data_IF_681661281339
#
_entry.id   IF_681661281339
#
_cell.length_a   1.000
_cell.length_b   1.000
_cell.length_c   1.000
_cell.angle_alpha   90.00
_cell.angle_beta   90.00
_cell.angle_gamma   90.00
#
_symmetry.space_group_name_H-M   'P 1'
#
loop_
_entity.id
_entity.type
_entity.pdbx_description
1 polymer ?
#
# COMPACT_ATOMS: atom_id res chain seq x y z
N UNK A 1 -17.41 -8.12 -1.03
CA UNK A 1 -17.51 -6.15 -0.41
C UNK A 1 -16.76 -6.44 1.19
N UNK A 2 -17.42 -7.29 1.64
CA UNK A 2 -16.63 -7.16 3.14
C UNK A 2 -15.36 -7.94 3.40
N UNK A 3 -15.16 -8.73 2.23
CA UNK A 3 -13.82 -9.43 2.06
C UNK A 3 -12.47 -8.47 1.56
N UNK A 4 -13.04 -7.82 0.57
CA UNK A 4 -12.57 -6.86 -0.28
C UNK A 4 -11.89 -5.56 1.33
N UNK A 5 -12.96 -5.31 1.57
CA UNK A 5 -12.63 -4.20 2.84
C UNK A 5 -11.79 -4.49 3.82
N UNK A 6 -12.01 -5.77 3.86
CA UNK A 6 -10.62 -6.53 5.13
C UNK A 6 -9.20 -6.37 4.05
N UNK A 7 -9.10 -7.24 3.13
CA UNK A 7 -8.27 -6.84 2.37
C UNK A 7 -7.16 -5.36 2.16
N UNK A 8 -8.18 -4.11 1.58
CA UNK A 8 -7.66 -2.93 1.51
C UNK A 8 -7.07 -2.35 2.76
N UNK A 9 -8.13 -2.54 4.27
CA UNK A 9 -7.58 -2.37 5.19
C UNK A 9 -6.33 -3.16 6.07
N UNK A 10 -6.14 -4.08 5.51
CA UNK A 10 -4.91 -5.20 6.12
C UNK A 10 -3.96 -4.77 4.68
N UNK A 11 -3.85 -4.06 3.24
CA UNK A 11 -2.94 -3.85 2.68
C UNK A 11 -2.43 -2.69 3.81
N UNK A 12 -3.48 -1.77 3.44
CA UNK A 12 -3.07 -0.47 4.04
C UNK A 12 -2.21 -0.26 5.80
N UNK A 13 -2.53 -0.83 6.47
CA UNK A 13 -1.93 -1.19 7.60
C UNK A 13 -0.68 -1.80 7.21
N UNK A 14 -0.16 -3.10 6.90
CA UNK A 14 0.80 -3.99 6.65
C UNK A 14 1.77 -3.04 5.84
N UNK A 15 1.09 -2.47 4.61
CA UNK A 15 2.24 -1.44 3.95
C UNK A 15 3.13 -0.22 5.05
N UNK A 16 2.26 0.62 5.45
CA UNK A 16 2.94 1.26 6.58
C UNK A 16 3.56 0.17 7.81
N UNK A 17 3.29 -0.78 8.30
CA UNK A 17 4.11 -1.62 9.07
C UNK A 17 5.32 -2.20 8.67
N UNK A 18 5.74 -2.37 7.35
CA UNK A 18 6.64 -2.87 6.79
C UNK A 18 7.84 -1.23 6.57
N UNK A 19 6.93 -0.29 6.06
CA UNK A 19 8.12 0.95 6.01
C UNK A 19 8.63 1.19 7.81
N UNK A 20 7.65 1.09 8.62
CA UNK A 20 8.22 1.01 9.96
C UNK A 20 9.63 -0.04 10.31
N UNK A 21 8.72 -1.40 10.02
CA UNK A 21 9.94 -2.46 10.08
C UNK A 21 10.83 -1.86 9.28
N UNK A 22 11.11 -1.65 8.36
CA UNK A 22 12.36 -1.37 6.85
C UNK A 22 13.08 -0.22 7.66
N UNK A 23 12.62 1.14 7.81
CA UNK A 23 13.18 1.77 8.51
C UNK A 23 14.01 1.47 9.91
N UNK A 24 13.23 0.66 11.01
CA UNK A 24 14.14 0.46 12.08
C UNK A 24 14.97 -0.83 11.39
N UNK A 25 15.30 -1.03 10.85
CA UNK A 25 15.72 -2.13 10.91
C UNK A 25 17.32 -1.61 9.88
N UNK A 26 17.42 -0.72 8.77
CA UNK A 26 17.97 -0.22 7.92
C UNK A 26 18.68 0.96 8.58
N UNK A 27 18.00 2.10 8.98
CA UNK A 27 18.21 3.30 9.76
C UNK A 27 18.59 3.01 10.74
N UNK A 28 17.76 2.25 11.74
CA UNK A 28 18.43 2.38 13.71
C UNK A 28 19.73 1.02 13.56
N UNK A 29 19.44 0.04 12.66
CA UNK A 29 20.13 -1.07 12.72
C UNK A 29 19.45 -2.07 13.77
N UNK A 30 18.03 -1.45 14.27
CA UNK A 30 17.60 -2.58 15.50
C UNK A 30 17.20 -3.64 15.08
N UNK A 31 17.79 -5.09 15.57
CA UNK A 31 16.65 -6.21 15.38
C UNK A 31 15.87 -6.08 15.96
N UNK A 32 14.75 -6.33 14.96
CA UNK A 32 13.71 -6.37 15.46
C UNK A 32 12.80 -7.78 16.22
N UNK A 33 12.41 -7.55 17.16
CA UNK A 33 12.56 -8.63 18.65
C UNK A 33 11.19 -9.42 18.03
N UNK A 34 10.59 -10.91 18.32
CA UNK A 34 9.12 -11.19 18.13
C UNK A 34 8.62 -10.65 19.02
N UNK A 35 9.03 -10.40 19.99
CA UNK A 35 7.47 -9.71 20.80
C UNK A 35 7.43 -8.01 20.34
N UNK A 36 8.20 -7.82 19.05
CA UNK A 36 7.56 -6.49 18.64
C UNK A 36 6.53 -6.92 17.24
N UNK A 37 7.32 -7.37 16.65
CA UNK A 37 6.49 -7.63 15.03
C UNK A 37 5.11 -8.73 15.69
N UNK A 38 4.86 -9.43 16.42
CA UNK A 38 4.09 -10.57 16.57
C UNK A 38 2.73 -9.89 16.94
N UNK A 39 3.08 -9.25 18.17
CA UNK A 39 1.80 -8.48 18.04
C UNK A 39 1.39 -7.41 17.10
N UNK A 40 2.31 -7.04 16.19
CA UNK A 40 1.84 -5.82 15.33
C UNK A 40 1.21 -6.52 13.99
N UNK A 41 1.53 -7.95 13.89
CA UNK A 41 0.75 -8.74 13.24
C UNK A 41 -0.81 -8.82 13.24
N UNK A 42 -0.82 -9.74 14.65
CA UNK A 42 -2.41 -9.93 15.46
C UNK A 42 -2.85 -8.40 15.79
N UNK A 43 -2.62 -7.76 15.89
CA UNK A 43 -3.36 -6.29 15.63
C UNK A 43 -3.55 -5.66 14.29
N UNK A 44 -3.23 -5.88 12.96
CA UNK A 44 -3.16 -5.87 11.85
C UNK A 44 -4.19 -6.33 11.55
N UNK A 45 -3.96 -7.82 11.46
CA UNK A 45 -5.33 -8.30 11.48
C UNK A 45 -6.60 -8.33 11.83
N UNK A 46 -6.42 -8.21 13.70
CA UNK A 46 -7.69 -7.54 14.24
C UNK A 46 -8.79 -6.34 13.63
N UNK A 47 -7.47 -4.87 13.67
CA UNK A 47 -8.21 -3.67 12.70
C UNK A 47 -8.51 -4.16 11.66
N UNK A 48 -8.40 -4.75 10.87
CA UNK A 48 -8.33 -5.12 9.10
C UNK A 48 -9.65 -6.02 9.39
N UNK A 49 -10.12 -6.97 10.24
CA UNK A 49 -11.43 -7.45 10.46
C UNK A 49 -12.11 -6.28 11.45
N UNK A 50 -11.93 -6.17 12.24
CA UNK A 50 -12.99 -4.94 12.99
C UNK A 50 -13.43 -4.17 11.84
N UNK A 51 -12.67 -3.04 11.09
CA UNK A 51 -12.75 -2.21 10.39
C UNK A 51 -13.72 -3.04 8.91
N UNK A 52 -13.22 -3.78 8.44
CA UNK A 52 -14.26 -4.74 7.05
C UNK A 52 -15.88 -4.92 7.99
N UNK A 53 -15.67 -5.40 9.06
CA UNK A 53 -16.94 -5.78 9.49
C UNK A 53 -17.80 -4.86 9.84
N UNK A 54 -17.24 -4.16 10.66
CA UNK A 54 -18.00 -3.26 11.65
C UNK A 54 -19.38 -2.40 10.49
N UNK A 55 -19.35 -2.19 8.94
CA UNK A 55 -20.50 -1.83 8.56
C UNK A 55 -21.78 -2.87 8.60
N UNK A 56 -21.51 -4.01 8.92
CA UNK A 56 -22.39 -5.29 9.10
C UNK A 56 -23.21 -5.29 10.36
N UNK A 57 -22.24 -5.25 11.65
CA UNK A 57 -22.91 -5.19 12.63
C UNK A 57 -23.67 -3.76 12.95
N UNK A 58 -23.08 -2.37 12.74
CA UNK A 58 -23.98 -1.46 12.75
C UNK A 58 -25.54 -1.46 11.82
N UNK A 59 -26.39 -1.23 12.33
CA UNK A 59 -28.00 -0.96 11.79
C UNK A 59 -27.35 -0.26 10.63
N UNK A 60 -26.75 0.22 10.14
CA UNK A 60 -27.21 1.45 9.12
C UNK A 60 -27.63 1.24 7.80
N UNK A 61 -28.29 -0.24 7.75
CA UNK A 61 -28.91 -0.85 6.90
C UNK A 61 -27.53 -1.21 5.68
N UNK A 62 -28.07 -1.96 4.30
CA UNK A 62 -26.89 -2.79 3.58
C UNK A 62 -25.76 -1.59 2.97
N UNK A 63 -24.83 -1.54 4.00
CA UNK A 63 -23.65 -0.90 3.51
C UNK A 63 -22.97 -1.05 2.21
N UNK A 64 -22.98 -2.48 2.51
CA UNK A 64 -22.11 -2.56 1.10
C UNK A 64 -22.85 -2.68 -0.38
N UNK A 65 -22.16 -2.91 -1.24
CA UNK A 65 -23.17 -3.12 -2.77
C UNK A 65 -22.10 -2.60 -3.71
N UNK A 66 -22.60 -3.21 -4.86
CA UNK A 66 -22.12 -2.03 -6.34
C UNK A 66 -21.50 -1.10 -6.39
N UNK A 67 -20.10 -0.69 -6.36
CA UNK A 67 -19.08 0.47 -6.62
C UNK A 67 -18.39 0.78 -7.26
N UNK A 68 -19.24 1.15 -8.31
CA UNK A 68 -18.24 1.08 -9.93
C UNK A 68 -18.26 -0.22 -10.35
N UNK A 69 -16.75 -0.39 -10.45
CA UNK A 69 -16.16 -1.50 -11.35
C UNK A 69 -16.02 -3.02 -10.23
N UNK A 70 -16.68 -2.46 -8.94
CA UNK A 70 -15.89 -3.38 -7.51
C UNK A 70 -17.25 -3.26 -6.78
N UNK A 71 -17.18 -4.90 -5.87
CA UNK A 71 -18.05 -4.67 -5.03
C UNK A 71 -17.57 -4.28 -3.28
N UNK A 72 -18.13 -2.59 -3.47
CA UNK A 72 -17.63 -2.33 -2.21
C UNK A 72 -18.69 -2.03 -1.27
N UNK A 73 -18.38 -0.74 -0.24
CA UNK A 73 -19.63 0.52 0.25
C UNK A 73 -19.74 1.40 -0.52
N UNK A 74 -21.29 1.34 -0.68
CA UNK A 74 -22.05 1.61 -1.76
C UNK A 74 -22.33 3.63 -2.07
N UNK A 75 -21.85 3.91 -3.31
CA UNK A 75 -21.54 5.12 -3.68
C UNK A 75 -22.72 5.94 -3.18
N UNK A 76 -23.61 5.95 -2.61
CA UNK A 76 -24.93 6.57 -2.04
C UNK A 76 -24.89 6.81 -0.64
N UNK A 77 -23.79 6.02 0.41
CA UNK A 77 -22.98 6.38 1.38
C UNK A 77 -21.96 7.30 1.19
N UNK A 78 -21.75 8.30 0.83
CA UNK A 78 -20.73 8.81 0.74
C UNK A 78 -19.64 9.34 2.05
N UNK A 79 -20.42 9.51 2.97
CA UNK A 79 -19.78 9.94 4.11
C UNK A 79 -19.25 8.30 4.52
N UNK A 80 -19.50 7.46 4.76
CA UNK A 80 -19.11 6.03 4.90
C UNK A 80 -17.72 5.46 4.27
N UNK A 81 -18.17 6.16 2.63
CA UNK A 81 -17.62 5.33 1.85
C UNK A 81 -15.98 6.55 1.69
N UNK A 82 -16.00 7.78 2.19
CA UNK A 82 -14.77 8.20 2.44
C UNK A 82 -13.70 8.18 3.50
N UNK A 83 -14.47 7.75 5.35
CA UNK A 83 -14.23 7.17 6.69
C UNK A 83 -13.46 6.25 6.52
N UNK A 84 -14.36 5.04 5.68
CA UNK A 84 -13.79 3.75 5.94
C UNK A 84 -12.99 2.95 5.03
N UNK A 85 -12.93 3.54 3.59
CA UNK A 85 -12.41 3.03 2.59
C UNK A 85 -11.43 3.85 2.15
N UNK A 86 -11.44 5.49 1.82
CA UNK A 86 -11.03 6.67 1.30
C UNK A 86 -9.59 6.91 2.36
N UNK A 87 -9.74 7.48 3.47
CA UNK A 87 -9.36 8.15 4.80
C UNK A 87 -8.07 6.84 5.06
N UNK A 88 -8.31 5.29 5.10
CA UNK A 88 -7.44 4.63 5.59
C UNK A 88 -6.41 4.93 4.49
N UNK A 89 -6.62 4.37 3.03
CA UNK A 89 -5.60 4.38 2.21
C UNK A 89 -5.23 5.73 1.84
N UNK A 90 -5.45 6.87 1.93
CA UNK A 90 -5.02 8.19 1.92
C UNK A 90 -3.66 7.77 3.44
N UNK A 91 -3.94 7.67 4.42
CA UNK A 91 -3.37 8.13 5.67
C UNK A 91 -2.16 6.74 5.16
N UNK A 92 -2.17 5.88 4.95
CA UNK A 92 -1.04 4.53 4.92
C UNK A 92 -0.30 5.05 3.54
N UNK A 93 -0.70 5.61 3.01
CA UNK A 93 -0.05 5.93 1.56
C UNK A 93 0.82 7.70 1.90
N UNK A 94 -0.11 8.52 2.45
CA UNK A 94 1.07 9.43 2.91
C UNK A 94 2.07 8.73 3.95
N UNK A 95 1.86 7.91 5.53
CA UNK A 95 2.59 7.64 5.96
C UNK A 95 3.78 6.64 5.61
N UNK A 96 3.32 6.21 4.51
CA UNK A 96 4.47 4.99 4.21
C UNK A 96 5.31 6.16 3.31
N UNK A 97 4.89 7.17 2.35
CA UNK A 97 5.73 7.86 1.69
C UNK A 97 6.97 8.70 2.15
N UNK A 98 6.24 9.35 3.63
CA UNK A 98 7.21 10.21 4.29
C UNK A 98 8.41 8.95 4.97
N UNK A 99 7.98 8.00 5.63
CA UNK A 99 9.06 7.12 6.16
C UNK A 99 9.97 6.42 4.92
N UNK A 100 9.65 6.15 3.68
CA UNK A 100 10.46 6.00 2.82
C UNK A 100 11.63 6.92 2.69
N UNK A 101 10.73 7.94 2.23
CA UNK A 101 11.58 9.23 2.06
C UNK A 101 12.56 9.78 3.37
N UNK A 102 12.29 9.28 4.36
CA UNK A 102 13.22 9.36 5.33
C UNK A 102 14.41 8.07 5.12
N UNK A 103 14.08 7.13 4.93
CA UNK A 103 15.13 6.35 4.36
C UNK A 103 16.28 6.65 3.24
N UNK A 104 15.82 7.02 2.20
CA UNK A 104 16.47 7.56 1.50
C UNK A 104 17.26 8.72 1.79
N UNK A 105 16.51 9.90 2.28
CA UNK A 105 17.53 10.71 3.13
C UNK A 105 19.05 10.45 3.73
N UNK A 106 18.43 9.57 4.96
CA UNK A 106 19.50 8.15 5.59
C UNK A 106 20.77 8.28 4.75
N UNK A 107 19.78 7.02 3.69
CA UNK A 107 20.97 6.58 2.94
C UNK A 107 21.73 7.30 2.28
N UNK A 108 21.10 8.44 1.63
CA UNK A 108 22.34 9.44 0.74
C UNK A 108 23.09 10.34 1.66
N UNK A 109 23.21 9.90 2.66
CA UNK A 109 24.05 10.42 3.70
C UNK A 109 23.42 12.05 3.76
N UNK A 110 22.15 12.53 3.66
CA UNK A 110 22.09 13.62 3.77
C UNK A 110 21.11 14.10 5.43
N UNK A 111 21.11 12.91 6.21
CA UNK A 111 21.02 13.28 7.18
C UNK A 111 21.23 12.43 8.33
N UNK A 112 22.14 12.71 9.42
CA UNK A 112 22.82 11.85 10.03
C UNK A 112 21.88 11.69 11.39
N UNK A 113 21.03 10.77 11.86
CA UNK A 113 20.78 10.05 12.94
C UNK A 113 21.90 10.09 14.06
N UNK A 114 21.64 10.65 15.07
CA UNK A 114 22.40 9.94 16.27
C UNK A 114 22.38 8.88 16.99
N UNK A 115 23.02 7.81 17.01
CA UNK A 115 22.71 6.17 17.41
C UNK A 115 22.51 5.46 15.68
N UNK A 116 22.55 6.34 14.70
CA UNK A 116 22.49 5.76 13.49
C UNK A 116 23.38 5.32 12.58
N UNK A 117 23.28 4.82 11.49
CA UNK A 117 24.28 4.71 9.92
C UNK A 117 25.55 5.42 10.37
N UNK A 118 27.21 5.57 10.80
CA UNK A 118 27.85 6.11 10.32
C UNK A 118 28.48 5.88 9.11
N UNK A 119 28.85 6.27 8.27
CA UNK A 119 29.00 6.13 6.58
C UNK A 119 30.13 5.32 6.32
N UNK A 120 30.39 4.72 7.02
CA UNK A 120 31.75 3.95 6.93
C UNK A 120 31.61 2.16 7.05
N UNK A 121 30.42 1.52 7.72
CA UNK A 121 29.89 -0.07 7.81
C UNK A 121 29.70 -0.35 6.30
N UNK A 122 30.69 -1.38 5.72
CA UNK A 122 30.54 -1.87 5.13
C UNK A 122 29.92 -1.58 3.48
N UNK A 123 30.33 -1.22 2.89
CA UNK A 123 30.08 -0.64 0.93
C UNK A 123 29.47 -1.27 0.51
N UNK A 124 29.69 -2.71 0.29
CA UNK A 124 28.96 -3.75 -0.49
C UNK A 124 27.59 -4.25 0.17
N UNK A 125 27.30 -4.50 1.10
CA UNK A 125 25.90 -4.54 2.00
C UNK A 125 25.26 -2.87 1.92
N UNK A 126 25.74 -1.92 2.08
CA UNK A 126 24.86 -0.62 1.86
C UNK A 126 24.61 -0.40 0.65
N UNK A 127 25.50 -1.14 -0.47
CA UNK A 127 25.08 -0.80 -2.21
C UNK A 127 24.21 -1.41 -2.37
N UNK A 128 23.77 -3.21 -1.95
CA UNK A 128 22.68 -3.63 -2.31
C UNK A 128 21.24 -3.39 -1.75
N UNK A 129 21.23 -3.10 -0.24
CA UNK A 129 20.17 -2.50 0.04
C UNK A 129 19.60 -0.84 -0.31
N UNK A 130 20.42 -0.30 -0.55
CA UNK A 130 20.43 1.00 -1.13
C UNK A 130 19.49 0.85 -2.57
N UNK A 131 19.87 -0.34 -3.45
CA UNK A 131 19.29 -0.36 -4.60
C UNK A 131 18.21 -1.14 -4.09
N UNK A 132 17.64 -2.01 -3.39
CA UNK A 132 16.41 -2.54 -3.15
C UNK A 132 15.11 -1.55 -2.50
N UNK A 133 16.09 -0.31 -1.73
CA UNK A 133 15.59 0.40 -1.11
C UNK A 133 14.79 1.45 -1.92
N UNK A 134 15.91 1.79 -3.35
CA UNK A 134 15.64 2.75 -4.16
C UNK A 134 14.46 2.29 -5.28
N UNK A 135 14.32 0.89 -5.58
CA UNK A 135 13.24 0.03 -5.81
C UNK A 135 12.15 0.04 -5.49
N UNK A 136 12.28 -0.51 -4.02
CA UNK A 136 11.13 -0.05 -3.47
C UNK A 136 9.98 1.40 -3.39
N UNK A 137 11.18 2.49 -3.20
CA UNK A 137 11.00 3.81 -3.38
C UNK A 137 9.61 3.92 -4.78
N UNK A 138 10.82 3.20 -5.74
CA UNK A 138 9.96 3.79 -7.03
C UNK A 138 8.27 2.96 -7.17
N UNK A 139 8.49 1.55 -6.85
CA UNK A 139 6.69 1.16 -6.62
C UNK A 139 6.38 1.66 -5.73
N UNK A 140 6.78 2.70 -4.58
CA UNK A 140 5.51 3.22 -3.89
C UNK A 140 5.47 4.53 -4.13
N UNK A 141 6.65 5.50 -5.32
CA UNK A 141 6.23 6.18 -5.69
C UNK A 141 4.77 6.07 -6.91
N UNK A 142 5.02 5.14 -8.06
CA UNK A 142 4.32 4.30 -8.46
C UNK A 142 3.00 4.18 -8.00
N UNK A 143 2.66 3.17 -6.90
CA UNK A 143 1.47 3.32 -5.89
C UNK A 143 0.83 4.65 -5.68
N UNK A 144 1.15 6.05 -5.59
CA UNK A 144 0.74 7.14 -5.14
C UNK A 144 0.10 7.52 -6.50
N UNK A 145 1.06 7.55 -7.70
CA UNK A 145 0.70 7.66 -8.99
C UNK A 145 -0.54 6.60 -9.36
N UNK A 146 -0.58 5.56 -8.84
CA UNK A 146 -1.90 5.15 -9.54
C UNK A 146 -3.32 5.49 -8.31
N UNK A 147 -2.79 5.78 -6.98
CA UNK A 147 -3.57 6.02 -6.43
C UNK A 147 -4.20 7.76 -6.82
N UNK A 148 -3.38 8.23 -7.39
CA UNK A 148 -4.49 10.09 -7.47
C UNK A 148 -5.87 9.31 -8.64
N UNK A 149 -5.63 8.84 -9.60
CA UNK A 149 -6.99 9.27 -11.02
C UNK A 149 -7.87 8.06 -9.94
N UNK A 150 -7.41 7.10 -8.96
CA UNK A 150 -8.49 6.35 -8.49
C UNK A 150 -9.54 7.23 -7.42
N UNK A 151 -8.77 7.92 -6.07
CA UNK A 151 -9.13 8.62 -5.50
C UNK A 151 -9.53 9.82 -6.15
N UNK A 152 -9.24 10.29 -6.78
CA UNK A 152 -10.05 11.55 -7.62
C UNK A 152 -11.29 11.26 -8.36
N UNK A 153 -11.75 9.98 -8.91
CA UNK A 153 -12.74 9.65 -9.48
C UNK A 153 -13.67 8.80 -8.63
N UNK A 154 -13.30 8.80 -7.64
CA UNK A 154 -14.50 8.70 -6.26
C UNK A 154 -14.52 9.89 -5.06
N UNK A 155 -13.87 11.16 -5.48
CA UNK A 155 -13.98 12.29 -4.85
C UNK A 155 -15.05 12.49 -5.67
N UNK A 156 -14.84 12.98 -7.46
CA UNK A 156 -15.61 13.29 -8.13
C UNK A 156 -17.08 12.99 -7.92
N UNK A 157 -17.29 11.70 -8.00
CA UNK A 157 -18.30 10.57 -7.11
C UNK A 157 -18.91 10.74 -6.28
N UNK A 158 -18.10 11.23 -4.91
CA UNK A 158 -18.56 11.73 -3.68
C UNK A 158 -19.14 12.91 -3.97
N UNK A 159 -18.91 13.94 -4.90
CA UNK A 159 -19.45 15.28 -5.34
C UNK A 159 -20.88 15.26 -6.34
N UNK A 160 -20.90 13.73 -6.47
CA UNK A 160 -22.49 13.77 -7.08
C UNK A 160 -22.38 13.62 -9.05
N UNK A 161 -21.02 13.56 -9.09
CA UNK A 161 -20.88 13.79 -10.44
C UNK A 161 -20.82 12.66 -11.60
N UNK A 162 -21.22 11.83 -12.25
CA UNK A 162 -21.51 10.94 -13.44
C UNK A 162 -20.23 10.35 -13.97
N UNK A 163 -19.67 9.88 -13.17
CA UNK A 163 -18.43 9.54 -14.07
C UNK A 163 -18.56 8.46 -15.26
N UNK A 164 -18.27 8.94 -16.63
CA UNK A 164 -18.14 7.88 -17.59
C UNK A 164 -17.46 7.00 -17.37
N UNK A 165 -17.84 5.39 -18.07
CA UNK A 165 -17.03 4.00 -17.46
C UNK A 165 -15.59 4.00 -18.16
N UNK A 166 -15.10 4.82 -19.07
CA UNK A 166 -13.84 4.84 -19.46
C UNK A 166 -13.17 5.56 -18.81
N UNK A 167 -13.47 6.27 -18.25
CA UNK A 167 -12.69 7.06 -17.00
C UNK A 167 -12.48 6.37 -15.55
N UNK A 168 -13.56 5.44 -15.62
CA UNK A 168 -13.53 4.39 -14.39
C UNK A 168 -12.49 3.09 -14.62
N UNK A 169 -12.25 3.13 -15.80
CA UNK A 169 -11.88 1.76 -16.21
C UNK A 169 -10.53 2.16 -15.84
N UNK A 170 -9.78 3.34 -16.90
CA UNK A 170 -8.70 4.03 -16.49
C UNK A 170 -8.23 4.22 -15.67
N UNK A 171 -9.03 4.71 -14.25
CA UNK A 171 -8.59 5.03 -13.00
C UNK A 171 -8.06 3.61 -12.62
N UNK A 172 -8.97 2.63 -12.79
CA UNK A 172 -8.49 1.01 -12.02
C UNK A 172 -7.51 0.33 -12.45
N UNK A 173 -7.50 0.75 -13.90
CA UNK A 173 -6.61 -0.30 -14.51
C UNK A 173 -5.13 0.17 -15.06
N UNK A 174 -5.05 1.51 -14.90
CA UNK A 174 -4.09 2.54 -14.70
C UNK A 174 -2.69 1.94 -15.67
N UNK A 175 -2.34 2.44 -16.43
CA UNK A 175 -1.37 2.22 -17.60
C UNK A 175 0.19 1.51 -16.81
N UNK A 176 0.08 1.76 -15.15
CA UNK A 176 1.35 1.75 -14.49
C UNK A 176 0.84 0.00 -14.07
N UNK A 177 -0.59 -0.03 -13.63
CA UNK A 177 -0.80 -1.70 -13.27
C UNK A 177 -0.37 -2.44 -14.21
N UNK A 178 -0.91 -2.28 -15.45
CA UNK A 178 -0.38 -2.82 -16.63
C UNK A 178 1.00 -3.53 -17.71
N UNK A 179 2.07 -2.55 -16.83
CA UNK A 179 3.24 -2.36 -17.14
C UNK A 179 3.82 -3.23 -16.08
N UNK A 180 3.47 -3.31 -14.51
CA UNK A 180 4.33 -3.64 -13.43
C UNK A 180 3.14 -5.33 -13.58
N UNK A 181 2.02 -5.87 -13.97
CA UNK A 181 2.00 -7.33 -14.46
C UNK A 181 2.75 -7.48 -15.37
N UNK A 182 3.01 -6.94 -16.58
CA UNK A 182 3.54 -7.18 -17.69
C UNK A 182 5.35 -7.74 -17.61
N UNK A 183 5.49 -6.83 -16.45
CA UNK A 183 7.07 -6.68 -16.18
C UNK A 183 6.65 -8.10 -15.43
N UNK A 184 5.92 -8.23 -14.29
CA UNK A 184 5.81 -9.58 -13.24
C UNK A 184 5.62 -10.95 -14.55
N UNK A 185 4.97 -10.57 -15.44
CA UNK A 185 5.03 -11.95 -16.39
C UNK A 185 6.48 -12.16 -17.12
N UNK A 186 6.84 -10.68 -17.54
CA UNK A 186 8.05 -11.07 -18.55
C UNK A 186 9.29 -11.56 -17.29
N UNK A 187 9.27 -11.20 -16.59
CA UNK A 187 10.45 -11.72 -15.44
C UNK A 187 10.22 -13.12 -14.84
N UNK A 188 8.58 -14.09 -14.85
CA UNK A 188 8.18 -15.31 -14.65
C UNK A 188 8.38 -16.22 -16.08
N UNK A 189 8.43 -15.44 -17.24
CA UNK A 189 8.01 -16.40 -18.06
C UNK A 189 8.70 -17.47 -18.53
N UNK A 190 10.51 -17.13 -18.17
CA UNK A 190 11.36 -18.24 -18.33
C UNK A 190 11.28 -19.67 -17.21
N UNK A 191 10.51 -18.77 -16.25
CA UNK A 191 10.14 -20.45 -15.27
C UNK A 191 8.92 -21.13 -15.87
N UNK A 192 8.15 -20.55 -16.47
CA UNK A 192 7.61 -22.04 -17.22
C UNK A 192 7.56 -22.41 -18.61
N UNK A 193 8.86 -21.35 -19.11
CA UNK A 193 8.86 -22.25 -20.56
C UNK A 193 9.76 -23.47 -19.65
N UNK A 194 10.42 -23.45 -19.00
CA UNK A 194 11.59 -24.40 -18.15
C UNK A 194 10.87 -25.89 -17.96
N UNK A 195 9.50 -25.57 -17.65
CA UNK A 195 8.71 -26.80 -16.79
C UNK A 195 8.06 -27.37 -17.82
N UNK A 196 8.07 -26.98 -19.55
CA UNK A 196 7.48 -27.48 -20.49
C UNK A 196 8.58 -28.37 -21.19
N UNK A 197 10.21 -28.17 -20.97
CA UNK A 197 10.57 -28.86 -21.72
C UNK A 197 11.04 -29.82 -20.83
N UNK A 198 10.78 -30.90 -19.92
CA UNK A 198 10.74 -32.54 -19.03
C UNK A 198 9.50 -32.81 -19.39
#
# INVERSE_FOLDING_TARGET
>A
AAVMQVGNIGTAYFTVAIAFHTFNSLVLRKRQSIYVYGPTIVLGWAVSLVLGFLPLISNMGPVYGPSGLACGVRETLKTQLFFFHLLPIFIAAVLSAIVYALIFLVLRGYIVIKGGVRVTSDSTYQQFFTNIVRTMLWLYLAYIVLLVPYSVTRLLSIRGYTIPFQVMVFAFVCVVNALLLFNTFRVLSPAFEAKSAT
#
